data_IF_980191339770
#
_entry.id   IF_980191339770
#
_cell.length_a   1.000
_cell.length_b   1.000
_cell.length_c   1.000
_cell.angle_alpha   90.00
_cell.angle_beta   90.00
_cell.angle_gamma   90.00
#
_symmetry.space_group_name_H-M   'P 1'
#
loop_
_entity.id
_entity.type
_entity.pdbx_description
1 polymer ?
#
# COMPACT_ATOMS: atom_id res chain seq x y z
N UNK A 1 19.72 -9.76 12.05
CA UNK A 1 19.40 -8.86 11.28
C UNK A 1 20.25 -7.43 12.05
N UNK A 2 21.20 -7.04 10.32
CA UNK A 2 21.65 -5.72 10.74
C UNK A 2 20.66 -4.93 10.42
N UNK A 3 21.22 -3.26 10.81
CA UNK A 3 20.47 -1.89 10.28
C UNK A 3 20.40 -2.31 8.59
N UNK A 4 21.36 -2.07 7.91
CA UNK A 4 21.32 -2.24 6.74
C UNK A 4 20.46 -3.11 6.03
N UNK A 5 19.89 -4.73 6.35
CA UNK A 5 19.23 -5.68 6.12
C UNK A 5 18.12 -5.31 6.55
N UNK A 6 17.86 -4.67 7.65
CA UNK A 6 15.98 -4.11 8.21
C UNK A 6 15.82 -2.84 7.50
N UNK A 7 16.74 -1.96 6.92
CA UNK A 7 16.62 -0.96 5.59
C UNK A 7 15.82 -1.42 4.81
N UNK A 8 16.75 -2.85 3.58
CA UNK A 8 16.33 -2.95 2.51
C UNK A 8 15.29 -3.63 2.31
N UNK A 9 14.65 -4.06 3.56
CA UNK A 9 13.92 -4.88 4.13
C UNK A 9 12.72 -4.00 4.14
N UNK A 10 12.67 -2.52 4.36
CA UNK A 10 11.66 -2.14 4.80
C UNK A 10 11.33 -1.05 3.37
N UNK A 11 12.43 -0.90 2.68
CA UNK A 11 12.40 -0.31 1.19
C UNK A 11 11.63 -1.22 0.59
N UNK A 12 12.04 -2.40 0.15
CA UNK A 12 10.98 -3.16 -0.47
C UNK A 12 9.37 -3.36 0.00
N UNK A 13 9.39 -3.65 1.42
CA UNK A 13 7.70 -3.57 1.71
C UNK A 13 7.05 -1.87 1.35
N UNK A 14 7.44 -0.82 1.15
CA UNK A 14 7.62 0.38 0.77
C UNK A 14 6.75 0.25 -0.78
N UNK A 15 7.94 0.32 -1.61
CA UNK A 15 7.60 -0.17 -2.53
C UNK A 15 6.78 -0.44 -3.39
N UNK A 16 6.54 -1.87 -2.61
CA UNK A 16 5.40 -3.12 -3.24
C UNK A 16 4.10 -2.51 -2.51
N UNK A 17 3.88 -1.86 -1.45
CA UNK A 17 2.65 -1.19 -1.11
C UNK A 17 2.18 -0.56 -2.11
N UNK A 18 3.19 0.51 -2.29
CA UNK A 18 2.88 1.66 -3.44
C UNK A 18 2.36 1.29 -4.61
N UNK A 19 3.25 0.11 -4.90
CA UNK A 19 2.31 -0.78 -6.35
C UNK A 19 0.75 -1.49 -5.73
N UNK A 20 0.56 -2.18 -4.60
CA UNK A 20 -0.35 -2.89 -4.26
C UNK A 20 -1.84 -1.75 -4.18
N UNK A 21 -1.44 -0.27 -4.00
CA UNK A 21 -2.18 1.37 -3.61
C UNK A 21 -2.71 1.65 -5.35
N UNK A 22 -1.25 1.65 -6.21
CA UNK A 22 -1.57 1.72 -7.66
C UNK A 22 -3.31 1.20 -8.17
N UNK A 23 -2.87 -0.27 -7.79
CA UNK A 23 -3.53 -1.49 -8.32
C UNK A 23 -5.16 -1.64 -8.16
N UNK A 24 -4.86 -1.38 -6.56
CA UNK A 24 -6.28 -1.38 -6.30
C UNK A 24 -7.21 -0.39 -6.25
N UNK A 25 -6.39 1.46 -6.69
CA UNK A 25 -7.05 2.40 -7.13
C UNK A 25 -7.56 1.75 -9.02
N UNK A 26 -6.78 1.47 -9.87
CA UNK A 26 -7.13 0.80 -10.89
C UNK A 26 -8.53 0.07 -10.39
N UNK A 27 -8.06 -1.17 -10.54
CA UNK A 27 -9.40 -1.82 -10.31
C UNK A 27 -10.71 -1.61 -9.21
N UNK A 28 -10.89 -0.63 -8.55
CA UNK A 28 -11.53 0.15 -7.91
C UNK A 28 -12.77 1.02 -9.15
N UNK A 29 -12.07 1.63 -10.08
CA UNK A 29 -12.22 2.16 -11.19
C UNK A 29 -13.46 1.18 -12.18
N UNK A 30 -12.44 0.16 -12.64
CA UNK A 30 -13.18 -0.66 -13.27
C UNK A 30 -14.25 -1.33 -12.44
N UNK A 31 -14.05 -1.83 -11.49
CA UNK A 31 -15.33 -2.49 -10.68
C UNK A 31 -16.91 -1.62 -10.40
N UNK A 32 -16.71 -0.13 -10.75
CA UNK A 32 -17.60 0.82 -10.31
C UNK A 32 -18.82 1.00 -11.16
N UNK A 33 -18.34 0.04 -12.22
CA UNK A 33 -19.71 0.38 -13.45
C UNK A 33 -20.53 -1.35 -13.37
N UNK A 34 -19.50 -2.13 -12.34
CA UNK A 34 -19.93 -3.22 -11.99
C UNK A 34 -20.66 -3.69 -10.81
N UNK A 35 -19.84 -2.84 -9.65
CA UNK A 35 -20.52 -2.71 -8.62
C UNK A 35 -19.95 -2.10 -7.98
N UNK A 36 -20.68 -0.87 -7.77
CA UNK A 36 -20.03 0.36 -6.77
C UNK A 36 -19.81 -0.19 -5.58
N UNK A 37 -20.52 -0.93 -4.70
CA UNK A 37 -20.15 -1.33 -3.64
C UNK A 37 -18.47 -2.18 -3.23
N UNK A 38 -18.23 -3.02 -4.21
CA UNK A 38 -17.23 -3.70 -4.38
C UNK A 38 -16.19 -2.91 -4.60
N UNK A 39 -16.49 -1.80 -5.40
CA UNK A 39 -15.47 -0.84 -5.71
C UNK A 39 -15.13 0.34 -4.52
N UNK A 40 -16.03 0.71 -3.64
CA UNK A 40 -16.13 0.76 -2.59
C UNK A 40 -14.80 0.54 -1.58
N UNK A 41 -15.07 -0.89 -1.37
CA UNK A 41 -14.30 -1.94 -0.67
C UNK A 41 -12.56 -2.03 -1.12
N UNK A 42 -12.16 -1.67 -2.62
CA UNK A 42 -11.38 -1.73 -3.14
C UNK A 42 -10.75 -0.42 -2.67
N UNK A 43 -11.03 0.51 -3.04
CA UNK A 43 -11.04 1.90 -2.62
C UNK A 43 -10.33 1.95 -1.10
N UNK A 44 -11.52 1.72 0.09
CA UNK A 44 -10.94 1.27 1.29
C UNK A 44 -9.71 0.75 1.92
N UNK A 45 -9.67 -0.64 0.79
CA UNK A 45 -7.91 -1.31 1.28
C UNK A 45 -6.97 -0.50 0.25
N UNK A 46 -7.50 0.61 -0.43
CA UNK A 46 -6.21 1.23 -1.12
C UNK A 46 -5.54 2.01 0.15
N UNK A 47 -6.66 2.59 0.75
CA UNK A 47 -6.78 3.53 2.26
C UNK A 47 -5.31 2.94 3.10
N UNK A 48 -6.00 2.37 3.20
CA UNK A 48 -5.84 1.35 4.52
C UNK A 48 -3.92 0.98 4.24
N UNK A 49 -3.80 0.71 2.68
CA UNK A 49 -2.43 0.31 2.53
C UNK A 49 -1.59 1.30 2.39
N UNK A 50 -2.20 2.49 1.87
CA UNK A 50 -1.49 3.90 1.79
C UNK A 50 -0.88 4.06 3.73
N UNK A 51 -1.96 3.46 4.36
CA UNK A 51 -1.45 4.19 6.04
C UNK A 51 -0.64 3.18 6.29
N UNK A 52 -0.27 2.19 5.90
CA UNK A 52 0.30 1.22 6.20
C UNK A 52 1.58 1.35 5.55
N UNK A 53 2.03 2.01 4.46
CA UNK A 53 2.86 2.11 3.86
C UNK A 53 3.69 3.29 4.59
N UNK A 54 2.63 4.50 4.78
CA UNK A 54 3.75 5.54 5.92
C UNK A 54 4.00 5.32 7.25
N UNK A 55 3.40 4.18 7.76
CA UNK A 55 3.71 3.84 8.94
C UNK A 55 5.31 3.19 8.80
N UNK A 56 5.57 2.37 7.87
CA UNK A 56 6.77 1.20 6.73
C UNK A 56 8.01 2.69 6.91
N UNK A 57 7.21 4.21 6.45
CA UNK A 57 8.16 4.86 5.99
C UNK A 57 8.59 5.52 7.18
N UNK A 58 7.87 5.75 8.66
CA UNK A 58 8.26 6.57 9.51
C UNK A 58 9.09 5.46 10.71
N UNK A 59 8.84 4.21 10.30
CA UNK A 59 9.94 3.38 10.83
C UNK A 59 11.12 2.92 10.27
N UNK A 60 11.39 2.83 8.87
CA UNK A 60 12.53 3.43 8.35
C UNK A 60 13.26 4.50 8.19
N UNK A 61 12.77 5.81 8.48
CA UNK A 61 13.05 7.03 9.27
C UNK A 61 14.04 6.88 10.48
N UNK A 62 13.47 5.86 11.41
CA UNK A 62 13.51 5.63 13.00
C UNK A 62 14.86 4.70 12.89
N UNK A 63 15.49 3.66 11.44
CA UNK A 63 16.58 2.80 11.66
C UNK A 63 17.96 3.91 11.73
#
# INVERSE_FOLDING_TARGET
>A
MHRHEADHLLAHWIEHNESHVRSFRERAGQLREISPEAAQGVEEAAILMEQCTERLKKARQSL
#
